data_IF_866217310461
#
_entry.id   IF_866217310461
#
_cell.length_a   1.000
_cell.length_b   1.000
_cell.length_c   1.000
_cell.angle_alpha   90.00
_cell.angle_beta   90.00
_cell.angle_gamma   90.00
#
_symmetry.space_group_name_H-M   'P 1'
#
loop_
_entity.id
_entity.type
_entity.pdbx_description
1 polymer ?
#
# COMPACT_ATOMS: atom_id res chain seq x y z
N UNK A 1 -45.72 -19.05 55.67
CA UNK A 1 -44.04 -18.80 55.59
C UNK A 1 -43.77 -19.57 54.34
N UNK A 2 -43.18 -18.81 53.14
CA UNK A 2 -42.24 -19.01 51.86
C UNK A 2 -42.67 -18.24 51.12
N UNK A 3 -41.71 -17.02 51.65
CA UNK A 3 -41.16 -15.73 50.38
C UNK A 3 -40.13 -16.55 49.79
N UNK A 4 -40.42 -17.32 48.74
CA UNK A 4 -38.89 -17.43 47.87
C UNK A 4 -38.41 -16.38 46.61
N UNK A 5 -37.63 -15.60 47.85
CA UNK A 5 -37.02 -14.59 47.23
C UNK A 5 -35.64 -14.76 46.14
N UNK A 6 -36.40 -15.26 44.63
CA UNK A 6 -35.58 -16.02 44.01
C UNK A 6 -34.88 -14.43 43.39
N UNK A 7 -33.95 -14.42 44.06
CA UNK A 7 -32.78 -12.96 43.77
C UNK A 7 -32.53 -13.50 42.31
N UNK A 8 -33.00 -12.95 40.85
CA UNK A 8 -32.38 -12.57 39.45
C UNK A 8 -31.40 -11.70 39.72
N UNK A 9 -30.02 -12.44 39.65
CA UNK A 9 -28.64 -11.87 39.83
C UNK A 9 -28.64 -11.42 38.46
N UNK A 10 -29.13 -10.45 37.53
CA UNK A 10 -29.21 -10.07 36.65
C UNK A 10 -27.22 -9.45 36.78
N UNK A 11 -26.85 -10.51 36.43
CA UNK A 11 -25.42 -10.03 35.91
C UNK A 11 -25.70 -9.26 34.53
N UNK A 12 -25.92 -8.00 34.64
CA UNK A 12 -25.89 -6.98 34.06
C UNK A 12 -24.40 -7.09 33.30
N UNK A 13 -24.01 -8.38 32.35
CA UNK A 13 -22.63 -8.14 31.67
C UNK A 13 -22.34 -6.75 31.00
N UNK A 14 -22.34 -5.11 31.83
CA UNK A 14 -21.62 -4.55 31.46
C UNK A 14 -20.53 -4.57 30.45
N UNK A 15 -21.06 -5.13 29.25
CA UNK A 15 -20.57 -4.84 27.92
C UNK A 15 -19.79 -3.43 27.80
N UNK A 16 -18.44 -3.74 28.61
CA UNK A 16 -17.50 -2.68 28.70
C UNK A 16 -17.19 -2.22 27.07
N UNK A 17 -18.44 -1.44 26.47
CA UNK A 17 -18.33 -0.74 25.08
C UNK A 17 -16.34 -0.47 25.66
N UNK A 18 -16.06 -0.80 24.64
CA UNK A 18 -14.39 0.00 24.15
C UNK A 18 -14.40 1.15 23.73
N UNK A 19 -13.65 2.10 24.69
CA UNK A 19 -14.20 3.47 24.29
C UNK A 19 -12.99 3.57 23.62
N UNK A 20 -13.48 3.90 21.94
CA UNK A 20 -12.57 4.71 21.20
C UNK A 20 -11.88 5.30 21.51
N UNK A 21 -11.11 5.92 21.99
CA UNK A 21 -10.20 6.96 22.33
C UNK A 21 -10.01 7.82 20.97
N UNK A 22 -10.38 8.95 20.62
CA UNK A 22 -10.44 9.57 19.49
C UNK A 22 -9.17 9.94 19.01
N UNK A 23 -8.20 9.71 17.80
CA UNK A 23 -7.01 10.44 17.51
C UNK A 23 -7.42 10.66 15.98
N UNK A 24 -6.16 11.85 15.49
CA UNK A 24 -6.80 11.94 14.41
C UNK A 24 -5.06 12.77 14.11
N UNK A 25 -4.02 11.45 13.58
CA UNK A 25 -2.83 12.31 13.80
C UNK A 25 -3.04 13.21 12.15
N UNK A 26 -3.81 13.43 11.29
CA UNK A 26 -3.65 14.35 10.06
C UNK A 26 -3.86 15.81 10.84
N UNK A 27 -4.78 15.65 11.39
CA UNK A 27 -5.00 17.30 12.46
C UNK A 27 -4.38 17.56 13.30
N UNK A 28 -4.08 17.09 13.87
CA UNK A 28 -3.27 16.85 15.14
C UNK A 28 -2.32 17.81 14.84
N UNK A 29 -2.04 19.07 16.37
CA UNK A 29 -1.24 20.10 16.12
C UNK A 29 0.29 19.32 15.93
N UNK A 30 0.59 19.99 15.12
CA UNK A 30 2.80 19.92 14.24
C UNK A 30 2.78 18.03 14.30
N UNK A 31 1.63 17.39 13.76
CA UNK A 31 1.65 16.01 12.86
C UNK A 31 2.49 15.89 11.75
N UNK A 32 3.30 15.35 11.70
CA UNK A 32 4.08 14.97 10.55
C UNK A 32 3.00 14.98 9.54
N UNK A 33 2.10 13.90 9.59
CA UNK A 33 1.17 14.03 8.11
C UNK A 33 0.79 15.07 7.57
N UNK A 34 0.56 16.40 7.94
CA UNK A 34 0.33 17.74 7.67
C UNK A 34 1.04 18.33 6.64
N UNK A 35 2.64 17.46 6.86
CA UNK A 35 3.60 17.77 5.27
C UNK A 35 3.62 16.48 4.41
N UNK A 36 2.95 14.74 5.36
CA UNK A 36 3.14 13.97 4.14
C UNK A 36 1.60 13.63 3.18
N UNK A 37 1.70 13.96 1.69
CA UNK A 37 0.88 14.46 1.01
C UNK A 37 0.20 13.04 1.09
N UNK A 38 -1.28 13.10 0.69
CA UNK A 38 -2.41 11.81 -0.17
C UNK A 38 -1.50 10.90 -1.10
N UNK A 39 -0.76 10.22 -1.16
CA UNK A 39 -0.18 9.58 -2.42
C UNK A 39 -1.61 8.94 -2.91
N UNK A 40 -1.32 8.99 -4.58
CA UNK A 40 -2.35 8.62 -5.78
C UNK A 40 -1.37 7.44 -6.04
N UNK A 41 -1.88 6.18 -5.49
CA UNK A 41 -1.33 4.82 -6.22
C UNK A 41 -1.57 3.95 -7.17
N UNK A 42 -3.33 4.95 -7.85
CA UNK A 42 -3.75 4.49 -9.16
C UNK A 42 -4.51 3.55 -9.04
N UNK A 43 -3.98 2.84 -10.24
CA UNK A 43 -4.68 1.34 -10.38
C UNK A 43 -2.84 0.24 -10.66
N UNK A 44 -2.00 1.07 -9.94
CA UNK A 44 -0.66 -0.11 -9.42
C UNK A 44 -1.04 -1.04 -7.99
N UNK A 45 -0.36 -2.28 -8.11
CA UNK A 45 -0.62 -2.89 -6.95
C UNK A 45 0.78 -2.62 -5.72
N UNK A 46 1.90 -1.64 -6.08
CA UNK A 46 2.62 -1.82 -5.04
C UNK A 46 2.17 -0.73 -3.60
N UNK A 47 1.26 -0.93 -3.26
CA UNK A 47 0.19 -0.39 -2.09
C UNK A 47 1.08 -0.37 -1.04
N UNK A 48 1.75 -1.74 -0.77
CA UNK A 48 2.52 -2.06 0.19
C UNK A 48 3.91 -0.84 0.17
N UNK A 49 4.26 -0.16 -0.76
CA UNK A 49 5.77 0.64 -0.79
C UNK A 49 5.03 1.98 -0.81
N UNK A 50 3.95 2.94 -0.84
CA UNK A 50 2.90 3.75 -0.85
C UNK A 50 3.46 3.98 0.83
N UNK A 51 2.49 2.82 1.53
CA UNK A 51 2.39 2.66 3.00
C UNK A 51 3.98 2.52 3.71
N UNK A 52 4.53 2.00 3.00
CA UNK A 52 6.12 2.02 3.28
C UNK A 52 6.71 2.97 3.96
N UNK A 53 6.82 4.00 2.44
CA UNK A 53 6.76 5.61 2.14
C UNK A 53 6.23 6.49 3.39
N UNK A 54 4.91 6.46 3.28
CA UNK A 54 4.19 7.17 4.38
C UNK A 54 4.76 7.01 5.93
N UNK A 55 4.64 6.04 6.45
CA UNK A 55 5.35 5.59 7.75
C UNK A 55 6.82 5.46 8.00
N UNK A 56 7.85 5.57 7.22
CA UNK A 56 9.20 5.85 6.93
C UNK A 56 8.99 7.57 6.77
N UNK A 57 8.30 8.33 6.30
CA UNK A 57 8.23 9.77 6.45
C UNK A 57 7.41 10.15 7.56
N UNK A 58 6.66 9.50 8.09
CA UNK A 58 5.77 10.33 9.35
C UNK A 58 7.40 9.97 10.45
N UNK A 59 7.96 8.51 10.55
CA UNK A 59 8.85 8.26 11.54
C UNK A 59 10.30 9.50 11.47
N UNK A 60 10.70 9.70 10.52
CA UNK A 60 11.49 10.64 10.71
C UNK A 60 11.26 11.84 10.47
N UNK A 61 9.87 12.40 10.30
CA UNK A 61 9.70 13.99 10.19
C UNK A 61 9.42 13.90 12.10
N UNK A 62 9.23 12.85 12.23
CA UNK A 62 9.06 13.72 14.03
C UNK A 62 10.34 13.31 14.42
N UNK A 63 11.71 13.36 13.90
CA UNK A 63 12.88 13.30 14.24
C UNK A 63 13.42 14.60 13.51
N UNK A 64 12.91 15.28 13.00
CA UNK A 64 13.27 16.84 12.45
C UNK A 64 13.35 16.65 11.34
N UNK A 65 13.68 15.34 10.04
CA UNK A 65 13.31 15.65 9.24
C UNK A 65 12.61 16.33 8.50
N UNK A 66 12.96 17.35 7.85
CA UNK A 66 11.90 18.37 6.70
C UNK A 66 10.89 17.64 5.61
N UNK A 67 11.76 17.00 4.72
CA UNK A 67 11.43 16.60 3.49
C UNK A 67 11.17 14.94 3.09
N UNK A 68 10.25 14.69 2.29
CA UNK A 68 9.95 13.09 1.74
C UNK A 68 11.26 12.42 2.01
N UNK A 69 11.20 11.12 2.27
CA UNK A 69 12.50 10.65 1.88
C UNK A 69 13.01 9.33 1.28
N UNK A 70 11.54 8.64 1.07
CA UNK A 70 11.66 7.21 0.25
C UNK A 70 10.54 7.31 -0.58
N UNK A 71 10.67 7.33 -2.09
CA UNK A 71 9.88 7.03 -2.99
C UNK A 71 9.51 5.72 -3.10
N UNK A 72 7.69 5.55 -2.79
CA UNK A 72 6.99 4.47 -3.19
C UNK A 72 7.49 3.15 -4.50
N UNK A 73 7.85 3.66 -5.68
CA UNK A 73 8.42 2.56 -6.58
C UNK A 73 9.74 2.34 -6.48
N UNK A 74 10.59 3.23 -5.81
CA UNK A 74 12.12 2.72 -5.47
C UNK A 74 12.08 1.68 -3.80
N UNK A 75 11.08 1.61 -3.47
CA UNK A 75 10.86 0.79 -2.16
C UNK A 75 10.47 -0.50 -2.52
N UNK A 76 9.37 -0.44 -4.03
CA UNK A 76 8.88 -1.52 -4.29
C UNK A 76 10.19 -2.09 -5.32
N UNK A 77 11.07 -1.76 -5.46
CA UNK A 77 12.58 -2.16 -6.22
C UNK A 77 13.00 -3.01 -5.27
N UNK A 78 13.72 -2.28 -3.86
CA UNK A 78 14.19 -2.88 -3.00
C UNK A 78 13.88 -3.88 -2.11
N UNK A 79 12.04 -4.35 -2.46
CA UNK A 79 11.23 -5.20 -1.79
C UNK A 79 11.87 -6.52 -3.00
N UNK A 80 11.78 -6.04 -3.98
CA UNK A 80 11.86 -7.39 -5.27
C UNK A 80 13.45 -7.87 -4.89
N UNK A 81 14.40 -6.97 -4.77
CA UNK A 81 15.80 -7.19 -4.89
C UNK A 81 16.16 -7.87 -3.21
N UNK A 82 15.75 -7.66 -2.28
CA UNK A 82 15.40 -8.40 -0.97
C UNK A 82 14.65 -9.50 -1.65
N UNK A 83 13.36 -10.06 -1.88
CA UNK A 83 12.36 -10.96 -2.04
C UNK A 83 13.34 -12.21 -2.82
N UNK A 84 14.43 -11.44 -3.66
CA UNK A 84 14.96 -12.79 -4.76
C UNK A 84 16.11 -13.02 -3.71
N UNK A 85 16.63 -12.58 -3.43
CA UNK A 85 18.10 -12.89 -2.21
C UNK A 85 17.72 -13.52 -1.16
N UNK A 86 16.27 -13.09 -0.21
CA UNK A 86 16.50 -13.74 1.10
C UNK A 86 15.19 -15.06 0.77
N UNK A 87 14.38 -15.19 0.25
CA UNK A 87 13.00 -15.70 0.31
C UNK A 87 12.94 -16.98 -0.48
N UNK A 88 13.41 -18.14 -0.64
CA UNK A 88 13.08 -19.28 -1.10
C UNK A 88 12.65 -19.20 -1.98
N UNK A 89 12.62 -19.88 -3.02
CA UNK A 89 11.18 -20.19 -3.95
C UNK A 89 10.58 -18.47 -4.43
N UNK A 90 11.00 -17.74 -3.95
CA UNK A 90 10.62 -15.67 -4.48
C UNK A 90 11.75 -15.55 -5.98
N UNK A 91 13.01 -16.49 -5.83
CA UNK A 91 13.93 -16.03 -6.80
C UNK A 91 14.10 -15.86 -8.14
N UNK A 92 12.69 -16.31 -8.80
CA UNK A 92 12.11 -16.29 -9.96
C UNK A 92 10.79 -15.39 -10.05
N UNK A 93 10.30 -14.73 -8.97
CA UNK A 93 9.02 -13.81 -8.45
C UNK A 93 9.48 -12.36 -8.65
N UNK A 94 10.13 -11.58 -9.61
CA UNK A 94 10.73 -10.41 -10.33
C UNK A 94 9.97 -9.17 -9.59
N UNK A 95 8.59 -9.57 -9.86
CA UNK A 95 7.36 -8.50 -9.55
C UNK A 95 7.26 -7.64 -8.59
N UNK A 96 7.29 -6.16 -8.77
CA UNK A 96 7.81 -5.09 -7.68
C UNK A 96 6.04 -5.21 -7.47
N UNK A 97 5.30 -5.51 -7.97
CA UNK A 97 3.51 -6.07 -7.40
C UNK A 97 2.70 -6.31 -6.33
N UNK A 98 3.97 -7.08 -5.92
CA UNK A 98 3.37 -8.35 -4.88
C UNK A 98 4.56 -7.67 -3.70
N UNK A 99 4.20 -7.74 -2.55
CA UNK A 99 4.87 -7.57 -1.40
C UNK A 99 4.06 -7.08 -0.16
N UNK A 100 4.94 -6.90 0.79
CA UNK A 100 4.44 -6.62 2.25
C UNK A 100 5.13 -5.29 3.28
N UNK A 101 4.68 -4.54 4.10
CA UNK A 101 5.50 -3.77 4.62
C UNK A 101 6.19 -3.81 5.28
N UNK A 102 6.61 -4.68 6.10
CA UNK A 102 7.23 -5.36 6.86
C UNK A 102 8.82 -6.06 6.33
N UNK A 103 8.36 -6.28 5.43
CA UNK A 103 9.76 -6.77 4.05
C UNK A 103 10.27 -5.79 3.46
N UNK A 104 9.73 -4.79 3.06
CA UNK A 104 10.01 -3.77 2.49
C UNK A 104 10.79 -2.77 3.29
N UNK A 105 10.51 -3.02 4.54
CA UNK A 105 11.68 -2.04 5.63
C UNK A 105 12.70 -3.04 5.87
N UNK A 106 12.26 -4.22 6.00
CA UNK A 106 13.55 -4.66 6.22
C UNK A 106 14.60 -4.77 4.68
N UNK A 107 13.86 -4.84 3.77
CA UNK A 107 15.12 -4.42 2.49
C UNK A 107 16.28 -3.37 2.64
N UNK A 108 15.85 -2.13 3.64
CA UNK A 108 16.49 -1.03 3.77
C UNK A 108 18.02 -1.13 4.58
N UNK A 109 17.84 -2.03 5.22
CA UNK A 109 19.08 -2.36 5.90
C UNK A 109 19.77 -3.20 5.10
N UNK A 110 19.72 -3.35 3.60
CA UNK A 110 20.51 -4.16 2.70
C UNK A 110 20.44 -3.01 1.53
N UNK A 111 19.93 -2.41 0.95
CA UNK A 111 20.21 -1.35 -0.03
C UNK A 111 19.59 -0.13 0.47
N UNK A 112 20.29 1.07 -0.45
CA UNK A 112 19.91 2.31 -0.13
C UNK A 112 19.25 2.71 -0.84
N UNK A 113 18.26 3.96 -0.21
CA UNK A 113 16.99 4.42 -0.74
C UNK A 113 17.63 5.67 -1.72
N UNK A 114 16.88 5.76 -2.94
CA UNK A 114 16.25 6.72 -3.59
C UNK A 114 16.49 7.82 -2.85
N UNK A 115 16.08 9.35 -3.26
CA UNK A 115 15.79 10.43 -2.75
C UNK A 115 13.96 10.26 -3.67
N UNK A 116 13.25 10.96 -2.65
CA UNK A 116 11.99 11.19 -3.27
C UNK A 116 12.12 11.76 -4.66
N UNK A 117 12.71 13.13 -4.69
CA UNK A 117 12.63 14.08 -5.46
C UNK A 117 12.85 13.76 -6.65
N UNK A 118 14.22 12.95 -6.60
CA UNK A 118 15.47 11.94 -7.14
C UNK A 118 13.97 11.57 -8.60
N UNK A 119 13.30 10.49 -8.09
CA UNK A 119 12.63 9.60 -8.58
C UNK A 119 11.33 9.81 -9.10
N UNK A 120 10.74 11.21 -8.35
CA UNK A 120 9.39 11.83 -8.90
C UNK A 120 9.98 12.58 -10.08
N UNK A 121 10.98 13.03 -10.19
CA UNK A 121 11.54 14.43 -11.51
C UNK A 121 11.64 13.18 -12.53
N UNK A 122 12.30 11.84 -12.14
CA UNK A 122 12.18 10.99 -13.63
C UNK A 122 10.87 10.16 -14.01
N UNK A 123 10.27 10.21 -13.02
CA UNK A 123 9.21 9.87 -13.54
C UNK A 123 7.94 10.91 -14.20
N UNK A 124 8.02 12.14 -13.91
CA UNK A 124 7.21 12.80 -14.43
C UNK A 124 8.09 13.54 -16.06
N UNK A 125 9.25 13.54 -16.25
CA UNK A 125 10.18 13.18 -17.36
C UNK A 125 9.61 11.82 -18.49
N UNK A 126 9.73 10.76 -17.68
CA UNK A 126 8.77 9.62 -18.53
C UNK A 126 7.52 9.80 -18.84
N UNK A 127 6.52 10.88 -17.82
CA UNK A 127 5.38 10.67 -17.96
C UNK A 127 4.80 11.79 -18.96
N UNK A 128 5.55 13.20 -19.18
CA UNK A 128 5.74 14.03 -20.26
C UNK A 128 6.15 13.36 -21.80
N UNK A 129 7.05 12.16 -21.36
CA UNK A 129 7.47 11.93 -22.93
C UNK A 129 6.72 10.94 -23.67
N UNK A 130 5.71 10.29 -22.41
CA UNK A 130 4.48 9.25 -22.63
C UNK A 130 3.45 10.11 -23.01
N UNK A 131 3.41 11.58 -22.62
CA UNK A 131 2.02 12.00 -22.58
C UNK A 131 0.85 11.48 -21.86
N UNK A 132 0.83 11.28 -20.56
CA UNK A 132 0.84 10.51 -19.51
C UNK A 132 0.86 11.20 -18.00
N UNK A 133 0.23 10.23 -16.94
CA UNK A 133 0.39 10.87 -16.14
C UNK A 133 1.89 10.34 -15.08
N UNK A 134 2.07 10.34 -13.85
CA UNK A 134 3.15 9.77 -13.13
C UNK A 134 2.32 8.35 -12.36
N UNK A 135 1.45 8.18 -12.18
CA UNK A 135 0.95 7.01 -11.73
C UNK A 135 0.86 6.06 -12.68
N UNK A 136 0.27 6.41 -13.73
CA UNK A 136 0.48 4.97 -15.15
C UNK A 136 1.79 5.15 -15.54
N UNK A 137 2.81 5.93 -15.28
CA UNK A 137 3.81 5.63 -15.73
C UNK A 137 4.38 4.36 -14.87
N UNK A 138 4.39 4.36 -13.82
CA UNK A 138 4.40 3.27 -12.40
C UNK A 138 3.39 2.15 -12.32
N UNK A 139 2.24 2.00 -13.25
CA UNK A 139 1.72 1.41 -13.33
C UNK A 139 2.40 0.03 -14.88
N UNK A 140 2.61 1.05 -15.69
CA UNK A 140 3.45 0.70 -16.86
C UNK A 140 4.83 -0.01 -16.46
N UNK A 141 5.61 0.84 -15.70
CA UNK A 141 6.59 -0.01 -15.06
C UNK A 141 6.56 -1.34 -14.26
N UNK A 142 5.45 -1.27 -13.10
CA UNK A 142 5.12 -2.58 -12.69
C UNK A 142 4.43 -3.54 -13.65
N UNK A 143 3.22 -3.72 -14.82
CA UNK A 143 3.34 -4.59 -15.71
C UNK A 143 4.54 -4.91 -16.51
N UNK A 144 5.32 -4.07 -16.95
CA UNK A 144 6.30 -4.41 -17.77
C UNK A 144 7.35 -5.22 -16.97
N UNK A 145 7.36 -5.28 -15.75
CA UNK A 145 8.16 -5.81 -14.82
C UNK A 145 7.70 -7.35 -14.14
N UNK A 146 6.82 -7.40 -14.30
CA UNK A 146 5.56 -9.24 -14.48
C UNK A 146 6.23 -9.65 -16.14
N UNK A 147 5.53 -9.12 -17.01
CA UNK A 147 5.92 -9.55 -18.22
C UNK A 147 7.67 -10.42 -18.02
N UNK A 148 8.02 -9.38 -18.03
CA UNK A 148 9.64 -9.52 -17.65
C UNK A 148 10.09 -10.93 -16.38
N UNK A 149 9.56 -10.94 -15.64
CA UNK A 149 9.38 -11.92 -14.41
C UNK A 149 8.82 -13.26 -15.04
N UNK A 150 7.86 -13.45 -16.36
CA UNK A 150 7.46 -14.23 -16.74
C UNK A 150 8.08 -15.15 -17.89
N UNK A 151 8.62 -14.19 -18.62
CA UNK A 151 9.77 -14.46 -19.62
C UNK A 151 11.49 -15.46 -18.70
N UNK A 152 11.30 -14.96 -17.68
CA UNK A 152 12.99 -15.29 -16.70
C UNK A 152 12.43 -16.53 -16.24
N UNK A 153 11.33 -16.53 -15.90
CA UNK A 153 10.52 -18.31 -15.59
C UNK A 153 10.58 -19.15 -16.66
N UNK A 154 9.92 -18.49 -17.99
CA UNK A 154 10.36 -19.12 -19.02
C UNK A 154 11.67 -20.13 -19.15
N UNK A 155 12.90 -18.67 -19.25
CA UNK A 155 13.83 -19.08 -19.39
C UNK A 155 14.49 -20.22 -19.02
N UNK A 156 14.53 -20.21 -17.22
CA UNK A 156 14.80 -21.05 -16.72
C UNK A 156 14.12 -22.27 -16.48
N UNK A 157 13.26 -22.27 -16.89
CA UNK A 157 12.25 -23.73 -17.16
C UNK A 157 12.77 -24.25 -18.32
N UNK A 158 12.71 -23.47 -19.91
CA UNK A 158 13.47 -24.50 -20.91
C UNK A 158 15.49 -24.96 -20.64
N UNK A 159 15.39 -23.78 -19.81
CA UNK A 159 17.15 -24.50 -19.37
C UNK A 159 17.30 -25.65 -18.68
N UNK A 160 16.19 -26.19 -17.80
CA UNK A 160 15.97 -27.27 -16.58
C UNK A 160 15.92 -28.17 -18.10
N UNK A 161 15.26 -28.42 -19.43
CA UNK A 161 14.97 -29.41 -20.22
C UNK A 161 15.64 -29.17 -21.19
N UNK A 162 17.10 -28.40 -21.40
CA UNK A 162 17.66 -28.72 -22.05
C UNK A 162 17.78 -27.77 -23.77
N UNK A 163 16.56 -27.05 -23.47
CA UNK A 163 15.99 -26.31 -24.39
C UNK A 163 16.87 -24.88 -24.38
N UNK A 164 17.12 -24.67 -25.65
CA UNK A 164 17.42 -22.81 -25.54
C UNK A 164 16.24 -22.20 -25.92
N UNK A 165 16.10 -21.10 -25.18
CA UNK A 165 14.95 -20.09 -25.22
C UNK A 165 14.92 -19.16 -26.30
N UNK A 166 14.50 -19.76 -27.23
CA UNK A 166 14.59 -19.13 -28.49
C UNK A 166 13.40 -17.98 -28.46
N UNK A 167 13.97 -16.53 -27.42
CA UNK A 167 13.44 -15.40 -27.47
C UNK A 167 13.43 -13.92 -27.95
N UNK A 168 14.34 -14.07 -29.43
CA UNK A 168 15.08 -13.19 -29.98
C UNK A 168 13.83 -11.80 -30.13
N UNK A 169 12.45 -11.73 -30.23
CA UNK A 169 11.47 -11.12 -30.36
C UNK A 169 10.49 -11.40 -29.11
N UNK A 170 11.38 -11.29 -27.63
CA UNK A 170 10.90 -10.07 -27.08
C UNK A 170 10.17 -8.71 -27.84
N UNK A 171 9.49 -8.60 -28.18
CA UNK A 171 8.73 -7.20 -28.77
C UNK A 171 8.76 -6.75 -27.90
N UNK A 172 9.44 -5.58 -27.68
CA UNK A 172 8.95 -4.71 -26.32
C UNK A 172 7.93 -3.92 -27.22
N UNK A 173 7.93 -3.72 -28.03
CA UNK A 173 6.53 -2.82 -28.72
C UNK A 173 5.21 -4.44 -28.69
N UNK A 174 5.46 -5.56 -28.75
CA UNK A 174 4.46 -6.21 -29.11
C UNK A 174 3.94 -6.74 -27.38
N UNK A 175 4.82 -5.90 -26.37
CA UNK A 175 4.35 -6.27 -24.69
C UNK A 175 4.10 -4.37 -24.84
N UNK A 176 4.31 -3.51 -25.32
CA UNK A 176 3.78 -2.18 -25.15
C UNK A 176 2.09 -2.50 -25.38
N UNK A 177 2.08 -2.85 -26.99
CA UNK A 177 0.41 -3.07 -27.57
C UNK A 177 -0.64 -4.09 -26.75
N UNK A 178 0.20 -4.97 -26.13
CA UNK A 178 -0.51 -6.19 -25.61
C UNK A 178 -0.61 -5.64 -24.35
N UNK A 179 0.28 -4.91 -23.09
CA UNK A 179 -0.13 -3.84 -22.16
C UNK A 179 -1.09 -3.19 -22.12
N UNK A 180 -1.44 -2.70 -23.45
CA UNK A 180 -2.63 -1.43 -23.66
C UNK A 180 -3.81 -2.23 -24.05
N UNK A 181 -3.80 -3.68 -24.46
CA UNK A 181 -4.97 -4.42 -24.57
C UNK A 181 -5.38 -5.29 -23.22
N UNK A 182 -4.69 -4.88 -22.06
CA UNK A 182 -4.67 -5.73 -21.04
C UNK A 182 -5.73 -5.04 -20.38
N UNK A 183 -6.94 -5.88 -19.45
CA UNK A 183 -7.82 -5.57 -18.66
C UNK A 183 -7.50 -4.79 -17.24
N UNK A 184 -6.15 -4.56 -17.32
CA UNK A 184 -5.49 -3.96 -15.90
C UNK A 184 -4.62 -2.57 -16.86
N UNK A 185 -4.85 -2.35 -17.44
CA UNK A 185 -4.35 -1.15 -18.33
C UNK A 185 -5.77 -0.28 -18.76
N UNK A 186 -6.87 -0.36 -18.81
CA UNK A 186 -8.10 0.23 -18.57
C UNK A 186 -7.97 1.33 -17.91
N UNK A 187 -6.92 1.61 -17.09
CA UNK A 187 -6.70 2.70 -16.12
C UNK A 187 -6.23 3.82 -17.02
N UNK A 188 -5.17 3.50 -17.70
CA UNK A 188 -4.13 4.86 -18.49
C UNK A 188 -4.85 5.13 -19.45
N UNK A 189 -4.80 6.23 -19.83
CA UNK A 189 -4.90 7.45 -20.87
C UNK A 189 -4.96 7.00 -22.38
N UNK A 190 -6.30 6.97 -22.86
CA UNK A 190 -5.92 6.42 -24.55
C UNK A 190 -4.96 7.31 -25.17
N UNK A 191 -4.54 8.44 -25.20
CA UNK A 191 -3.54 9.20 -25.87
C UNK A 191 -2.11 8.82 -24.90
N UNK A 192 -2.33 7.96 -24.03
CA UNK A 192 -0.18 7.83 -24.03
C UNK A 192 -0.09 7.03 -24.98
N UNK A 193 1.50 8.09 -25.55
CA UNK A 193 1.98 7.47 -26.64
C UNK A 193 3.48 6.47 -26.00
N UNK A 194 3.03 5.33 -25.36
CA UNK A 194 4.23 4.26 -24.89
C UNK A 194 5.50 4.17 -25.77
N UNK A 195 4.92 4.19 -26.89
CA UNK A 195 6.32 4.33 -28.19
C UNK A 195 7.19 5.29 -27.87
N UNK A 196 6.78 6.32 -27.25
CA UNK A 196 8.19 7.13 -26.94
C UNK A 196 8.83 6.98 -25.92
N UNK A 197 8.89 5.91 -25.12
CA UNK A 197 9.56 4.88 -24.03
C UNK A 197 10.85 3.86 -24.36
N UNK A 198 10.63 3.73 -25.86
CA UNK A 198 11.21 2.18 -26.34
C UNK A 198 12.34 2.29 -26.45
N UNK A 199 13.10 3.95 -26.45
CA UNK A 199 14.75 3.85 -26.73
C UNK A 199 15.30 4.27 -25.26
N UNK A 200 14.63 4.41 -24.38
CA UNK A 200 14.84 3.53 -22.65
C UNK A 200 14.67 2.24 -22.19
N UNK A 201 13.71 1.65 -23.02
CA UNK A 201 13.76 0.40 -22.53
C UNK A 201 14.26 -0.95 -23.41
N UNK A 202 14.92 -0.35 -24.87
CA UNK A 202 15.50 -1.33 -25.55
C UNK A 202 16.89 -1.11 -24.67
N UNK A 203 17.46 -0.02 -24.04
CA UNK A 203 18.80 -0.73 -23.22
C UNK A 203 18.78 -1.43 -21.79
N UNK A 204 17.44 -2.28 -21.78
CA UNK A 204 17.08 -2.99 -20.91
C UNK A 204 16.88 -4.23 -20.45
N UNK A 205 16.63 -4.80 -21.92
CA UNK A 205 16.23 -6.37 -22.56
C UNK A 205 17.26 -7.61 -21.51
N UNK A 206 18.59 -6.94 -21.33
CA UNK A 206 19.58 -7.91 -21.07
C UNK A 206 19.38 -7.88 -19.58
N UNK A 207 18.94 -7.07 -18.41
CA UNK A 207 18.97 -7.23 -17.00
C UNK A 207 17.59 -7.94 -16.55
N UNK A 208 17.90 -8.15 -15.26
CA UNK A 208 17.39 -8.92 -14.50
C UNK A 208 15.67 -7.54 -14.11
N UNK A 209 14.33 -7.65 -13.78
CA UNK A 209 13.43 -6.80 -13.55
C UNK A 209 14.13 -5.95 -12.62
N UNK A 210 14.73 -6.23 -11.28
CA UNK A 210 14.73 -5.05 -10.43
C UNK A 210 16.06 -3.95 -10.45
N UNK A 211 16.90 -4.83 -11.41
CA UNK A 211 17.79 -3.66 -12.43
C UNK A 211 17.63 -2.93 -13.67
N UNK A 212 16.65 -3.49 -13.86
CA UNK A 212 16.15 -2.86 -15.19
C UNK A 212 15.06 -1.28 -14.92
N UNK A 213 14.50 -1.57 -13.29
CA UNK A 213 13.77 -0.73 -13.12
C UNK A 213 14.67 0.26 -12.48
N UNK A 214 15.79 0.38 -11.72
CA UNK A 214 17.06 0.28 -11.24
C UNK A 214 17.58 1.44 -12.23
N UNK A 215 17.84 0.80 -13.42
CA UNK A 215 18.72 1.47 -15.29
C UNK A 215 18.06 2.82 -15.17
N UNK A 216 16.38 2.26 -15.35
CA UNK A 216 15.20 3.28 -15.39
C UNK A 216 15.65 4.61 -14.42
N UNK A 217 15.48 4.35 -13.28
CA UNK A 217 15.54 5.69 -12.21
C UNK A 217 16.82 5.80 -12.28
N UNK A 218 18.24 5.21 -12.21
CA UNK A 218 19.27 5.23 -11.71
C UNK A 218 20.15 6.37 -11.97
N UNK A 219 19.72 6.55 -13.57
CA UNK A 219 20.14 8.08 -13.84
C UNK A 219 19.89 9.22 -12.79
N UNK A 220 18.86 9.09 -12.09
CA UNK A 220 18.58 10.17 -11.55
C UNK A 220 18.85 10.06 -9.88
N UNK A 221 19.29 8.64 -9.32
CA UNK A 221 19.54 8.35 -8.35
C UNK A 221 20.97 8.35 -8.29
N UNK A 222 22.01 8.47 -9.41
CA UNK A 222 23.56 8.26 -8.84
C UNK A 222 24.61 8.89 -7.79
N UNK A 223 24.06 10.20 -7.62
CA UNK A 223 24.43 10.71 -6.52
C UNK A 223 23.00 11.16 -5.35
N UNK A 224 22.13 10.57 -5.46
CA UNK A 224 21.08 10.66 -4.21
C UNK A 224 20.57 9.38 -3.54
N UNK A 225 21.50 8.70 -3.54
CA UNK A 225 21.58 7.08 -2.82
C UNK A 225 21.79 7.69 -1.41
N UNK A 226 21.03 7.46 -0.35
CA UNK A 226 21.41 7.43 1.05
C UNK A 226 20.98 5.88 1.91
N UNK A 227 22.17 6.00 2.75
CA UNK A 227 21.75 4.34 3.40
C UNK A 227 20.49 5.45 4.68
N UNK A 228 19.30 4.85 5.02
CA UNK A 228 18.35 4.92 5.59
C UNK A 228 18.44 3.93 6.63
N UNK A 229 18.45 4.51 7.91
CA UNK A 229 18.64 3.33 9.44
C UNK A 229 17.23 2.77 9.05
N UNK A 230 16.94 1.41 8.64
CA UNK A 230 15.67 0.96 9.03
C UNK A 230 15.40 0.75 10.33
N UNK A 231 13.66 1.90 10.55
CA UNK A 231 13.45 1.55 11.62
C UNK A 231 13.08 0.34 12.18
N UNK A 232 12.85 -0.01 13.79
CA UNK A 232 12.78 -1.42 13.77
C UNK A 232 10.45 -1.66 13.76
N UNK A 233 10.76 -2.66 12.90
CA UNK A 233 9.23 -2.52 12.37
C UNK A 233 8.67 -3.92 13.06
N UNK A 234 7.72 -3.51 14.14
CA UNK A 234 7.01 -4.51 14.92
C UNK A 234 5.82 -5.27 13.87
N UNK A 235 5.67 -6.63 13.40
CA UNK A 235 5.35 -7.10 12.96
C UNK A 235 4.04 -8.27 13.69
N UNK A 236 2.49 -7.57 13.89
CA UNK A 236 1.32 -8.38 14.75
C UNK A 236 1.11 -9.32 13.12
N UNK A 237 0.99 -10.56 13.36
CA UNK A 237 0.34 -11.43 12.66
C UNK A 237 -1.26 -12.07 13.71
N UNK A 238 -2.12 -11.34 12.55
CA UNK A 238 -3.57 -11.67 13.61
C UNK A 238 -3.78 -13.49 13.18
N UNK A 239 -3.41 -14.26 14.78
CA UNK A 239 -4.00 -15.78 14.45
C UNK A 239 -5.71 -16.41 13.96
N UNK A 240 -5.76 -17.46 14.15
CA UNK A 240 -7.19 -18.05 14.77
C UNK A 240 -7.46 -17.66 16.09
N UNK A 241 -6.27 -17.98 16.78
CA UNK A 241 -6.29 -18.21 18.48
C UNK A 241 -6.58 -16.86 19.23
N UNK A 242 -6.03 -16.02 18.39
CA UNK A 242 -6.84 -14.78 19.34
C UNK A 242 -8.07 -14.50 19.30
N UNK A 243 -8.71 -15.16 18.61
CA UNK A 243 -10.21 -14.91 18.48
C UNK A 243 -10.42 -13.38 17.45
N UNK A 244 -11.26 -13.00 16.87
CA UNK A 244 -11.59 -11.85 16.41
C UNK A 244 -11.07 -10.84 17.36
N UNK A 245 -10.20 -10.62 18.21
CA UNK A 245 -10.37 -9.48 19.42
C UNK A 245 -10.49 -8.44 18.28
N UNK A 246 -11.57 -7.77 18.46
CA UNK A 246 -12.11 -6.43 17.99
C UNK A 246 -11.81 -5.33 18.85
N UNK A 247 -11.36 -4.35 17.97
CA UNK A 247 -10.61 -3.32 19.12
C UNK A 247 -8.76 -3.55 19.17
N UNK A 248 -8.40 -4.33 18.52
CA UNK A 248 -6.42 -4.44 18.81
C UNK A 248 -5.79 -3.62 17.70
N UNK A 249 -6.57 -3.25 16.78
CA UNK A 249 -5.99 -1.98 16.07
C UNK A 249 -6.14 -0.91 16.72
N UNK A 250 -7.11 -0.60 17.20
CA UNK A 250 -7.56 0.90 18.23
C UNK A 250 -7.05 0.87 19.50
N UNK A 251 -6.62 -0.55 19.92
CA UNK A 251 -5.80 -0.46 21.29
C UNK A 251 -3.94 0.03 20.75
N UNK A 252 -3.44 -1.01 19.65
CA UNK A 252 -2.10 -0.76 19.57
C UNK A 252 -1.69 1.11 19.05
N UNK A 253 -3.02 1.62 18.20
CA UNK A 253 -3.01 3.04 18.19
C UNK A 253 -2.75 3.49 19.26
N UNK A 254 -3.75 3.51 20.71
CA UNK A 254 -3.56 4.26 21.54
C UNK A 254 -2.20 3.76 22.42
N UNK A 255 -1.33 2.66 22.40
CA UNK A 255 -0.22 2.32 23.23
C UNK A 255 1.18 3.00 22.17
N UNK A 256 0.76 2.82 21.01
CA UNK A 256 2.18 3.59 20.02
C UNK A 256 1.66 4.92 19.72
N UNK A 257 0.95 5.90 19.93
CA UNK A 257 0.41 7.26 19.47
C UNK A 257 0.92 7.27 18.07
N UNK A 258 0.97 6.52 16.86
CA UNK A 258 1.45 6.24 15.91
C UNK A 258 0.74 5.55 14.96
N UNK A 259 0.87 5.78 13.41
CA UNK A 259 0.30 5.33 12.08
C UNK A 259 1.13 3.83 12.19
N UNK A 260 -0.15 3.19 11.73
CA UNK A 260 0.07 1.79 11.79
C UNK A 260 -0.56 1.54 10.24
N UNK A 261 0.08 0.42 9.42
CA UNK A 261 0.05 -0.41 8.21
C UNK A 261 -0.88 -1.55 8.83
N UNK A 262 -1.83 -1.82 7.67
CA UNK A 262 -2.69 -2.77 7.63
C UNK A 262 -3.03 -3.63 6.43
N UNK A 263 -2.50 -4.54 6.55
CA UNK A 263 -3.26 -5.87 5.11
C UNK A 263 -4.01 -6.86 5.48
N UNK A 264 -5.19 -6.13 4.36
CA UNK A 264 -6.17 -6.90 4.49
C UNK A 264 -6.69 -7.33 2.62
N UNK A 265 -8.15 -7.71 3.19
CA UNK A 265 -8.79 -7.80 1.56
C UNK A 265 -9.43 -6.71 1.74
N UNK A 266 -8.79 -6.21 -0.21
CA UNK A 266 -9.51 -4.95 -0.53
C UNK A 266 -11.17 -5.03 -0.95
N UNK A 267 -11.87 -6.09 -1.44
CA UNK A 267 -13.23 -6.00 -1.32
C UNK A 267 -13.66 -6.11 -0.31
N UNK A 268 -13.04 -6.31 1.16
CA UNK A 268 -14.23 -5.41 2.73
C UNK A 268 -14.24 -4.01 2.27
N UNK A 269 -13.59 -3.38 1.70
CA UNK A 269 -14.13 -1.81 1.46
C UNK A 269 -15.64 -1.59 0.55
N UNK A 270 -15.61 -2.14 -0.04
CA UNK A 270 -16.88 -2.28 -0.94
C UNK A 270 -18.27 -3.34 -0.59
N UNK A 271 -17.62 -4.45 0.41
CA UNK A 271 -18.45 -5.35 1.10
C UNK A 271 -18.53 -5.26 2.36
N UNK A 272 -18.81 -4.35 2.94
CA UNK A 272 -18.24 -4.74 4.57
C UNK A 272 -18.71 -5.82 5.49
N UNK A 273 -19.69 -6.39 4.90
CA UNK A 273 -20.04 -8.17 5.56
C UNK A 273 -19.39 -9.06 4.99
N UNK A 274 -18.14 -9.08 4.12
CA UNK A 274 -16.99 -9.77 3.61
C UNK A 274 -16.73 -10.37 5.06
N UNK A 275 -16.00 -11.50 4.90
CA UNK A 275 -15.21 -12.64 5.60
C UNK A 275 -14.29 -12.82 4.35
N UNK A 276 -12.79 -11.97 4.05
CA UNK A 276 -12.37 -12.00 2.89
C UNK A 276 -11.29 -12.96 3.27
N UNK A 277 -10.79 -12.78 5.14
CA UNK A 277 -9.53 -13.82 5.39
C UNK A 277 -10.54 -15.43 6.32
N UNK A 278 -10.18 -16.47 4.95
CA UNK A 278 -11.19 -17.73 5.45
C UNK A 278 -10.58 -18.23 6.96
N UNK A 279 -9.06 -18.50 6.26
CA UNK A 279 -7.77 -18.78 7.17
C UNK A 279 -7.06 -18.02 7.52
N UNK A 280 -6.18 -18.48 8.61
CA UNK A 280 -5.13 -17.62 9.12
C UNK A 280 -4.14 -18.38 9.97
N UNK A 281 -3.45 -19.13 9.24
CA UNK A 281 -1.71 -19.57 10.21
C UNK A 281 -1.37 -18.37 11.00
N UNK A 282 -1.30 -18.95 12.46
CA UNK A 282 -0.64 -18.40 13.33
C UNK A 282 0.87 -18.23 12.82
N UNK A 283 1.50 -19.47 12.29
CA UNK A 283 2.73 -19.01 11.94
C UNK A 283 3.69 -18.40 11.13
N UNK A 284 2.53 -17.51 10.01
CA UNK A 284 3.00 -16.64 8.99
C UNK A 284 2.59 -17.37 7.88
N UNK A 285 2.58 -18.98 7.59
CA UNK A 285 2.78 -19.93 6.90
C UNK A 285 1.73 -19.93 5.24
N UNK A 286 0.36 -20.01 5.80
CA UNK A 286 -0.49 -19.54 4.79
C UNK A 286 -1.60 -18.86 5.25
N UNK A 287 -1.72 -18.08 4.36
CA UNK A 287 -3.65 -17.44 4.37
C UNK A 287 -4.43 -17.81 3.55
N UNK A 288 -5.89 -18.55 3.48
CA UNK A 288 -6.43 -18.82 2.83
C UNK A 288 -7.66 -17.12 2.51
N UNK A 289 -8.08 -16.76 1.22
CA UNK A 289 -8.81 -15.75 0.76
C UNK A 289 -9.80 -16.42 0.56
N UNK A 290 -10.86 -15.68 0.27
CA UNK A 290 -12.29 -15.75 -0.22
C UNK A 290 -11.71 -15.27 -1.47
N UNK A 291 -13.22 -15.97 -2.49
CA UNK A 291 -12.72 -15.91 -3.69
C UNK A 291 -12.87 -14.42 -4.29
N UNK A 292 -12.34 -13.81 -5.02
CA UNK A 292 -12.06 -11.94 -5.38
C UNK A 292 -11.55 -11.36 -4.70
N UNK A 293 -10.62 -11.91 -3.04
CA UNK A 293 -9.90 -11.19 -2.49
C UNK A 293 -9.10 -10.36 -2.49
N UNK A 294 -8.35 -9.21 -3.32
CA UNK A 294 -7.57 -8.84 -3.33
C UNK A 294 -6.30 -8.46 -2.21
N UNK A 295 -5.31 -8.84 -2.54
CA UNK A 295 -4.13 -8.14 -1.10
C UNK A 295 -4.26 -6.77 -1.41
N UNK A 296 -4.78 -6.23 0.09
CA UNK A 296 -4.07 -4.61 0.27
C UNK A 296 -3.78 -3.93 1.15
N UNK A 297 -2.86 -3.14 1.12
CA UNK A 297 -2.04 -1.90 2.11
C UNK A 297 -2.81 -0.87 2.69
N UNK A 298 -3.07 -0.79 3.38
CA UNK A 298 -3.59 1.23 4.30
C UNK A 298 -2.56 1.43 5.01
N UNK A 299 -2.79 2.80 5.39
CA UNK A 299 -2.32 3.27 6.30
C UNK A 299 -3.39 3.92 7.37
N UNK A 300 -3.46 3.42 9.00
CA UNK A 300 -4.28 3.98 9.62
C UNK A 300 -3.81 5.37 10.35
N UNK A 301 -4.41 6.25 10.20
CA UNK A 301 -3.64 7.71 10.31
C UNK A 301 -4.52 8.09 11.85
N UNK A 302 -6.29 7.35 12.36
CA UNK A 302 -6.92 8.12 13.12
C UNK A 302 -8.13 6.99 13.29
N UNK A 303 -8.54 7.65 14.74
CA UNK A 303 -9.54 6.34 14.88
C UNK A 303 -10.79 7.37 15.75
N UNK A 304 -11.76 7.30 15.68
CA UNK A 304 -12.93 8.00 16.23
C UNK A 304 -14.04 7.45 16.67
N UNK A 305 -14.84 6.89 17.56
CA UNK A 305 -16.19 6.34 18.56
C UNK A 305 -17.00 7.66 17.40
N UNK A 306 -17.98 6.48 16.69
CA UNK A 306 -19.45 6.48 15.83
C UNK A 306 -20.32 5.51 16.65
N UNK A 307 -21.19 6.52 16.78
CA UNK A 307 -22.38 5.50 18.07
C UNK A 307 -21.43 4.14 18.81
N UNK A 308 -21.93 2.93 18.98
CA UNK A 308 -21.18 1.63 19.51
C UNK A 308 -20.16 1.48 18.45
N UNK A 309 -19.39 1.99 17.48
CA UNK A 309 -18.25 1.20 16.79
C UNK A 309 -17.36 2.55 16.82
N UNK A 310 -16.03 1.71 16.54
CA UNK A 310 -14.65 2.57 16.24
C UNK A 310 -14.52 2.44 15.03
N UNK A 311 -14.37 3.46 14.45
CA UNK A 311 -14.33 4.50 12.78
C UNK A 311 -12.67 4.37 12.89
N UNK A 312 -11.92 4.16 11.87
CA UNK A 312 -10.49 4.22 11.54
C UNK A 312 -10.59 4.92 9.84
N UNK A 313 -9.09 5.79 10.35
CA UNK A 313 -9.54 6.64 9.49
C UNK A 313 -8.01 6.45 8.12
N UNK A 314 -8.37 5.67 7.66
CA UNK A 314 -7.20 4.91 6.28
C UNK A 314 -6.96 5.74 5.30
N UNK A 315 -5.54 5.86 4.75
CA UNK A 315 -5.00 6.51 4.09
C UNK A 315 -4.66 5.53 2.80
N UNK A 316 -4.37 5.74 1.74
CA UNK A 316 -4.18 4.82 0.33
C UNK A 316 -4.72 3.51 0.50
N UNK A 317 -6.52 3.92 -0.03
CA UNK A 317 -7.48 3.24 0.03
C UNK A 317 -8.26 3.42 -1.27
N UNK A 318 -7.86 4.35 -1.80
CA UNK A 318 -8.31 4.90 -3.09
C UNK A 318 -7.37 5.56 -3.96
N UNK A 319 -7.47 4.92 -5.38
CA UNK A 319 -6.46 5.71 -6.39
C UNK A 319 -7.73 6.84 -7.17
N UNK A 320 -7.34 7.18 -8.46
CA UNK A 320 -8.18 8.04 -9.61
C UNK A 320 -9.48 7.69 -9.06
N UNK A 321 -9.98 6.77 -9.39
CA UNK A 321 -11.53 6.07 -9.29
C UNK A 321 -12.73 6.85 -7.98
N UNK A 322 -11.80 7.61 -7.00
CA UNK A 322 -13.01 8.05 -6.25
C UNK A 322 -14.07 8.58 -6.16
N UNK A 323 -15.00 8.08 -5.79
CA UNK A 323 -16.27 8.35 -6.22
C UNK A 323 -17.29 7.65 -6.73
N UNK A 324 -17.05 6.00 -7.22
CA UNK A 324 -17.33 5.22 -8.31
C UNK A 324 -18.38 4.26 -6.44
N UNK A 325 -17.20 3.75 -5.69
CA UNK A 325 -17.75 2.57 -4.85
C UNK A 325 -17.55 3.27 -3.58
N UNK A 326 -17.11 4.74 -3.34
CA UNK A 326 -17.01 5.32 -2.27
C UNK A 326 -17.88 6.31 -1.72
N UNK A 327 -19.35 6.24 -2.10
CA UNK A 327 -20.23 7.40 -2.73
C UNK A 327 -20.48 7.76 -1.35
N UNK A 328 -20.83 6.33 -0.66
CA UNK A 328 -21.59 6.43 1.00
C UNK A 328 -20.63 6.57 1.85
N UNK A 329 -18.89 6.84 1.55
CA UNK A 329 -17.95 6.78 2.43
C UNK A 329 -17.86 8.10 3.38
N UNK A 330 -17.68 7.89 4.40
CA UNK A 330 -17.59 9.22 5.06
C UNK A 330 -16.17 9.83 5.43
N UNK A 331 -15.55 10.93 4.53
CA UNK A 331 -14.05 11.08 4.31
C UNK A 331 -13.68 12.36 4.98
N UNK A 332 -12.01 12.11 5.79
CA UNK A 332 -11.41 13.65 5.54
C UNK A 332 -11.23 14.41 4.77
N UNK A 333 -11.38 15.43 4.17
CA UNK A 333 -11.23 16.30 3.14
C UNK A 333 -9.94 17.31 4.26
N UNK A 334 -9.33 18.00 2.87
CA UNK A 334 -8.74 18.99 3.29
C UNK A 334 -8.76 19.78 2.01
N UNK A 335 -9.28 21.26 2.00
CA UNK A 335 -9.46 22.17 1.74
C UNK A 335 -8.29 22.82 0.77
N UNK A 336 -8.18 22.74 -0.45
CA UNK A 336 -6.60 22.52 -1.42
C UNK A 336 -6.39 24.53 -0.91
N UNK A 337 -6.96 25.60 -0.83
CA UNK A 337 -7.13 27.10 -0.60
C UNK A 337 -7.08 27.08 0.94
N UNK A 338 -7.64 26.77 1.65
CA UNK A 338 -7.58 27.35 3.06
C UNK A 338 -6.88 26.41 4.17
N UNK A 339 -6.74 25.06 3.62
CA UNK A 339 -6.07 24.36 4.41
C UNK A 339 -7.14 24.12 5.29
N UNK A 340 -8.29 24.02 5.36
CA UNK A 340 -9.15 23.72 6.42
C UNK A 340 -9.71 22.70 6.21
N UNK A 341 -9.94 21.29 7.53
CA UNK A 341 -10.26 20.29 7.15
C UNK A 341 -11.95 20.43 7.22
N UNK A 342 -12.28 19.46 6.78
CA UNK A 342 -14.05 18.75 6.49
C UNK A 342 -14.03 17.38 6.90
N UNK A 343 -14.48 17.25 7.91
CA UNK A 343 -15.18 15.59 8.44
C UNK A 343 -16.24 15.47 7.82
N UNK A 344 -16.06 14.36 7.45
CA UNK A 344 -17.52 13.23 6.88
C UNK A 344 -17.96 13.81 5.52
N UNK A 345 -16.84 14.36 4.89
CA UNK A 345 -17.52 15.14 3.34
C UNK A 345 -17.91 13.66 2.37
N UNK A 346 -18.66 14.19 1.49
CA UNK A 346 -18.95 12.97 0.77
C UNK A 346 -18.62 13.32 -1.05
N UNK A 347 -18.52 12.02 -1.85
CA UNK A 347 -18.95 12.44 -2.71
C UNK A 347 -18.93 13.73 -4.19
N UNK A 348 -19.48 14.52 -3.35
CA UNK A 348 -19.80 15.88 -4.01
C UNK A 348 -18.70 17.00 -3.42
N UNK A 349 -18.61 17.06 -1.99
CA UNK A 349 -17.23 17.60 -1.72
C UNK A 349 -16.10 17.48 -2.70
N UNK A 350 -15.93 16.26 -3.24
CA UNK A 350 -14.20 15.60 -3.81
C UNK A 350 -14.16 16.04 -5.04
N UNK A 351 -15.10 15.80 -6.05
CA UNK A 351 -15.26 16.22 -6.94
C UNK A 351 -15.16 17.56 -7.57
N UNK A 352 -15.12 18.39 -6.89
CA UNK A 352 -15.59 20.10 -7.40
C UNK A 352 -13.89 20.57 -7.66
N UNK A 353 -12.76 19.70 -7.15
CA UNK A 353 -11.52 20.43 -7.39
C UNK A 353 -11.16 21.20 -6.03
N UNK A 354 -12.27 21.67 -5.17
CA UNK A 354 -11.90 22.61 -4.11
C UNK A 354 -11.66 21.47 -3.18
N UNK A 355 -11.29 20.33 -2.81
CA UNK A 355 -11.00 19.31 -1.54
C UNK A 355 -9.96 18.33 -1.99
N UNK A 356 -8.93 18.19 -1.33
CA UNK A 356 -8.49 17.04 -1.31
C UNK A 356 -8.79 15.56 0.25
N UNK A 357 -9.02 14.55 -0.95
CA UNK A 357 -9.73 13.65 0.35
C UNK A 357 -8.28 12.97 1.12
N UNK A 358 -8.24 13.10 2.08
CA UNK A 358 -6.80 12.97 3.05
C UNK A 358 -6.77 11.27 3.87
N UNK A 359 -7.96 10.80 3.72
CA UNK A 359 -8.33 9.57 4.55
C UNK A 359 -10.18 9.23 4.18
N UNK A 360 -10.37 7.89 4.49
CA UNK A 360 -11.67 8.20 4.90
C UNK A 360 -11.87 6.68 5.85
N UNK A 361 -13.30 7.55 6.86
CA UNK A 361 -13.56 6.59 7.93
C UNK A 361 -14.15 4.97 7.97
N UNK A 362 -13.87 4.17 8.03
CA UNK A 362 -14.30 2.65 8.10
C UNK A 362 -14.18 1.56 8.98
N UNK A 363 -15.70 1.45 9.24
CA UNK A 363 -15.49 0.68 10.86
C UNK A 363 -14.71 -0.41 11.29
N UNK A 364 -13.66 0.06 11.92
CA UNK A 364 -13.04 -1.05 12.56
C UNK A 364 -13.39 -2.75 12.80
N UNK A 365 -14.82 -3.28 12.56
CA UNK A 365 -15.24 -4.28 13.03
C UNK A 365 -15.03 -4.50 10.89
N UNK A 366 -15.31 -3.65 10.04
CA UNK A 366 -15.03 -4.56 8.97
C UNK A 366 -13.28 -4.35 8.78
N UNK A 367 -12.74 -4.27 9.24
CA UNK A 367 -10.72 -4.05 8.47
C UNK A 367 -10.60 -5.29 9.97
N UNK A 368 -11.19 -5.60 11.23
CA UNK A 368 -10.59 -6.39 11.87
C UNK A 368 -11.30 -8.05 11.44
N UNK A 369 -12.26 -8.04 10.51
CA UNK A 369 -12.15 -9.18 10.12
C UNK A 369 -11.53 -9.50 8.56
N UNK A 370 -11.06 -8.72 8.18
CA UNK A 370 -10.49 -8.70 6.53
C UNK A 370 -8.78 -8.42 6.72
N UNK A 371 -8.57 -8.26 7.97
CA UNK A 371 -7.12 -8.14 8.19
C UNK A 371 -6.03 -9.38 8.34
N UNK A 372 -4.94 -9.28 7.85
CA UNK A 372 -4.33 -10.68 8.81
C UNK A 372 -2.48 -9.97 8.99
N UNK A 373 -2.50 -8.75 8.75
CA UNK A 373 -1.25 -8.14 8.94
C UNK A 373 -1.21 -6.78 9.47
N UNK A 374 -0.49 -6.55 10.24
CA UNK A 374 -0.07 -5.63 11.08
C UNK A 374 1.20 -4.49 11.04
N UNK A 375 1.68 -3.98 10.93
CA UNK A 375 2.91 -3.45 10.94
C UNK A 375 3.07 -1.99 11.17
N UNK A 376 3.81 -1.52 12.60
CA UNK A 376 3.60 -0.37 13.27
C UNK A 376 5.35 -0.06 13.23
N UNK A 377 6.25 1.05 13.26
CA UNK A 377 7.47 1.70 13.62
C UNK A 377 7.30 1.56 15.23
N UNK A 378 8.48 1.39 15.60
CA UNK A 378 8.82 1.19 17.07
C UNK A 378 8.99 2.65 17.51
N UNK A 379 8.72 3.58 17.97
CA UNK A 379 8.46 5.01 18.63
C UNK A 379 9.30 5.45 19.48
N UNK A 380 10.24 4.68 19.37
CA UNK A 380 11.56 4.96 20.20
C UNK A 380 12.83 5.71 19.13
#
# INVERSE_FOLDING_TARGET
MKFLALSLVLFSQATFATVCTPTNLVTEPNSPFQKIPVYDQDGSNICYAYVTSQLLDYNLMKKGVQERTAHPLWLAMNHGKYAIKNVPNEKNRTMIGTGNVRRTIESLKTYPVCSFDAVDKSLAQMAKAAKTKDSEVVQFIETYTQKLGAIEEGRALAALEGREANLDDIDIIAMIKETKSDADMRWCSSNATWDALLPLLRNLHAVTTPEMVEKLLFQACQNKQFNLQAPKANLKIFGETDGIVTGQIAQVMDTIKAPVSVSYCAKALTQPNLQGITYRNPDGGKLQYANGCEHHESIIVGKKQVGNSCQLLLRNTWGSNFGTWTKGKKCLCKNRQTGAYLDDCNSTAHNNGQYTVEGCWIDEGVINRNAYQMTYLDPK
#
